data_IF_944291966003
#
_entry.id   IF_944291966003
#
_cell.length_a   1.000
_cell.length_b   1.000
_cell.length_c   1.000
_cell.angle_alpha   90.00
_cell.angle_beta   90.00
_cell.angle_gamma   90.00
#
_symmetry.space_group_name_H-M   'P 1'
#
loop_
_entity.id
_entity.type
_entity.pdbx_description
1 polymer ?
#
# COMPACT_ATOMS: atom_id res chain seq x y z
N UNK A 1 2.59 -11.25 -1.42
CA UNK A 1 2.18 -10.56 -3.06
C UNK A 1 2.32 -9.08 -2.41
N UNK A 2 2.21 -8.11 -2.06
CA UNK A 2 2.72 -6.76 -1.48
C UNK A 2 4.18 -6.32 -1.86
N UNK A 3 5.02 -7.02 -0.69
CA UNK A 3 6.12 -7.08 -0.52
C UNK A 3 7.03 -7.25 -1.87
N UNK A 4 6.54 -8.64 -2.59
CA UNK A 4 7.22 -8.60 -3.77
C UNK A 4 7.03 -7.81 -4.54
N UNK A 5 5.22 -7.49 -5.01
CA UNK A 5 5.03 -6.18 -6.01
C UNK A 5 5.60 -4.87 -5.63
N UNK A 6 5.84 -4.31 -4.74
CA UNK A 6 6.62 -2.81 -4.05
C UNK A 6 8.50 -3.66 -4.38
N UNK A 7 8.78 -4.47 -4.39
CA UNK A 7 10.26 -4.96 -4.82
C UNK A 7 10.29 -4.72 -5.96
N UNK A 8 9.45 -5.41 -6.95
CA UNK A 8 9.57 -5.17 -7.99
C UNK A 8 9.61 -4.07 -8.69
N UNK A 9 8.73 -3.11 -8.34
CA UNK A 9 8.57 -2.00 -9.07
C UNK A 9 9.09 -1.00 -8.48
N UNK A 10 9.75 -1.09 -7.56
CA UNK A 10 10.09 0.15 -6.37
C UNK A 10 11.95 -0.29 -6.23
N UNK A 11 12.06 -2.18 -6.51
CA UNK A 11 13.47 -2.05 -6.07
C UNK A 11 13.99 -1.73 -4.22
N UNK A 12 12.87 -2.00 -3.76
CA UNK A 12 13.45 -1.48 -2.28
C UNK A 12 12.29 -2.78 -1.79
N UNK A 13 13.12 -2.53 -0.20
CA UNK A 13 12.49 -4.02 0.41
C UNK A 13 11.47 -3.03 1.54
N UNK A 14 10.12 -3.66 1.59
CA UNK A 14 8.93 -2.72 2.54
C UNK A 14 9.39 -2.99 3.78
N UNK A 15 9.23 -2.21 4.72
CA UNK A 15 8.97 -2.71 6.07
C UNK A 15 7.45 -2.77 6.51
N UNK A 16 7.40 -4.07 7.56
CA UNK A 16 6.14 -4.01 7.57
C UNK A 16 6.25 -2.92 9.00
N UNK A 17 4.96 -2.99 9.17
CA UNK A 17 4.79 -1.75 10.53
C UNK A 17 3.19 -2.28 11.04
N UNK A 18 3.10 -1.62 12.15
CA UNK A 18 1.60 -1.40 13.13
C UNK A 18 1.64 0.13 13.04
N UNK A 19 2.54 0.91 13.43
CA UNK A 19 2.79 1.90 13.62
C UNK A 19 1.40 3.21 13.14
N UNK A 20 1.65 4.47 13.77
CA UNK A 20 0.62 5.44 12.79
C UNK A 20 -0.46 5.37 13.41
N UNK A 21 -1.29 6.09 12.22
CA UNK A 21 -2.50 6.19 12.86
C UNK A 21 -3.64 4.82 12.72
N UNK A 22 -5.27 5.49 12.33
CA UNK A 22 -5.68 3.84 12.47
C UNK A 22 -6.65 3.64 10.80
N UNK A 23 -6.72 2.83 10.45
CA UNK A 23 -7.87 2.47 9.65
C UNK A 23 -8.88 1.69 9.37
N UNK A 24 -10.30 1.67 8.82
CA UNK A 24 -11.35 0.48 8.65
C UNK A 24 -11.11 -0.73 8.27
N UNK A 25 -9.69 -1.69 7.90
CA UNK A 25 -9.02 -2.74 8.38
C UNK A 25 -9.97 -3.10 9.60
N UNK A 26 -9.73 -2.28 10.67
CA UNK A 26 -10.11 -2.84 12.19
C UNK A 26 -11.91 -3.93 11.63
N UNK A 27 -12.63 -3.18 11.22
CA UNK A 27 -13.75 -3.87 10.93
C UNK A 27 -13.93 -4.90 10.01
N UNK A 28 -12.85 -4.94 8.73
CA UNK A 28 -12.33 -5.94 7.83
C UNK A 28 -12.38 -7.12 8.26
N UNK A 29 -11.12 -6.81 8.94
CA UNK A 29 -10.00 -8.52 9.40
C UNK A 29 -11.07 -9.12 10.28
N UNK A 30 -11.69 -9.00 11.38
CA UNK A 30 -13.28 -9.98 11.53
C UNK A 30 -13.66 -10.57 10.48
N UNK A 31 -14.08 -10.32 9.30
CA UNK A 31 -14.61 -11.23 8.67
C UNK A 31 -13.90 -12.62 7.80
N UNK A 32 -12.20 -12.79 8.49
CA UNK A 32 -11.29 -13.71 8.13
C UNK A 32 -10.42 -13.56 7.25
N UNK A 33 -10.49 -12.24 6.84
CA UNK A 33 -9.55 -11.46 5.69
C UNK A 33 -8.53 -11.20 6.10
N UNK A 34 -6.95 -11.19 5.63
CA UNK A 34 -6.25 -10.67 5.66
C UNK A 34 -6.04 -9.39 5.16
N UNK A 35 -5.68 -8.71 6.27
CA UNK A 35 -5.61 -6.76 5.74
C UNK A 35 -4.34 -6.25 5.99
N UNK A 36 -3.92 -5.67 4.62
CA UNK A 36 -2.66 -5.09 5.06
C UNK A 36 -3.12 -3.44 4.52
N UNK A 37 -2.09 -2.71 4.93
CA UNK A 37 -2.06 -1.08 4.01
C UNK A 37 -1.10 -1.05 3.53
N UNK A 38 -1.38 0.14 2.41
CA UNK A 38 -0.32 0.38 1.26
C UNK A 38 -0.80 1.70 0.81
N UNK A 39 -0.28 3.02 0.49
CA UNK A 39 -0.42 3.90 0.17
C UNK A 39 0.87 5.07 -0.05
N UNK A 40 0.44 6.34 -0.62
CA UNK A 40 1.70 7.85 -0.90
C UNK A 40 2.04 8.04 1.13
N UNK A 41 3.20 8.55 0.43
CA UNK A 41 3.43 8.92 2.10
C UNK A 41 2.66 9.88 3.08
N UNK A 42 2.65 10.15 4.21
CA UNK A 42 1.59 10.42 5.19
C UNK A 42 1.92 11.14 5.58
N UNK A 43 3.21 12.33 5.07
CA UNK A 43 3.56 12.94 5.93
C UNK A 43 3.18 15.02 6.35
N UNK A 44 2.16 14.70 5.12
CA UNK A 44 0.93 16.42 5.12
C UNK A 44 -0.34 15.59 5.17
N UNK A 45 -0.75 14.84 5.60
CA UNK A 45 -2.07 14.26 5.92
C UNK A 45 -2.61 15.29 7.30
N UNK A 46 -4.41 15.73 6.99
CA UNK A 46 -5.05 16.74 7.81
C UNK A 46 -4.42 17.88 8.15
N UNK A 47 -3.19 18.35 7.34
CA UNK A 47 -1.99 19.58 7.43
C UNK A 47 -2.75 20.73 6.68
N UNK A 48 -2.25 22.15 6.77
CA UNK A 48 -2.51 22.88 5.24
C UNK A 48 -1.30 22.40 4.31
N UNK A 49 -2.18 22.83 3.09
CA UNK A 49 -1.39 22.64 2.07
C UNK A 49 -1.06 20.73 1.69
N UNK A 50 -1.89 19.88 1.66
CA UNK A 50 -1.95 18.80 1.75
C UNK A 50 -1.35 18.15 0.46
N UNK A 51 -0.16 17.36 -0.05
CA UNK A 51 0.66 17.08 -1.39
C UNK A 51 0.82 15.87 -1.33
N UNK A 52 1.06 15.80 -2.45
CA UNK A 52 1.56 14.10 -2.69
C UNK A 52 2.44 14.22 -3.87
N UNK A 53 3.73 13.81 -3.95
CA UNK A 53 4.51 13.55 -5.32
C UNK A 53 3.83 13.12 -6.27
N UNK A 54 3.47 13.86 -7.40
CA UNK A 54 3.01 12.95 -8.71
C UNK A 54 4.13 12.09 -9.33
N UNK A 55 5.06 11.91 -9.00
CA UNK A 55 6.07 11.08 -9.78
C UNK A 55 5.82 9.92 -8.79
N UNK A 56 5.32 9.54 -7.27
CA UNK A 56 4.92 8.54 -6.82
C UNK A 56 3.17 8.20 -7.39
N UNK A 57 2.80 8.37 -7.88
CA UNK A 57 0.99 7.99 -8.05
C UNK A 57 1.48 6.77 -9.07
N UNK A 58 2.40 7.17 -10.31
CA UNK A 58 2.12 5.82 -11.21
C UNK A 58 3.07 4.63 -10.92
N UNK A 59 4.07 4.39 -9.60
CA UNK A 59 4.54 3.01 -9.89
C UNK A 59 3.49 2.72 -8.22
N UNK A 60 2.76 3.19 -7.85
CA UNK A 60 1.92 2.80 -6.88
C UNK A 60 0.99 2.24 -7.32
N UNK A 61 0.44 2.71 -8.38
CA UNK A 61 -1.21 1.99 -9.55
C UNK A 61 -0.34 0.31 -10.09
N UNK A 62 1.25 1.13 -10.76
CA UNK A 62 1.61 -0.84 -10.69
C UNK A 62 1.97 -1.99 -9.31
N UNK A 63 2.05 -1.56 -8.73
CA UNK A 63 2.33 -1.53 -7.42
C UNK A 63 0.86 -2.63 -7.42
N UNK A 64 -0.25 -1.69 -7.28
CA UNK A 64 -1.38 -2.54 -7.03
C UNK A 64 -2.00 -3.53 -7.59
N UNK A 65 -1.53 -3.39 -9.22
CA UNK A 65 -1.81 -3.87 -10.18
C UNK A 65 -0.99 -5.44 -10.09
N UNK A 66 0.64 -5.52 -9.78
CA UNK A 66 0.93 -6.43 -9.61
C UNK A 66 0.73 -7.30 -8.03
N UNK A 67 -0.10 -6.43 -7.23
CA UNK A 67 -0.76 -7.54 -5.90
C UNK A 67 -1.55 -8.15 -6.65
N UNK A 68 -3.06 -7.77 -7.45
CA UNK A 68 -3.78 -8.29 -8.45
C UNK A 68 -3.59 -9.56 -9.43
N UNK A 69 -2.77 -9.56 -9.73
CA UNK A 69 -2.47 -10.32 -10.66
C UNK A 69 -1.25 -11.57 -9.57
N UNK A 70 -0.41 -11.40 -8.98
CA UNK A 70 -0.07 -12.22 -8.22
C UNK A 70 -0.93 -12.79 -7.30
N UNK A 71 -2.10 -12.64 -6.92
CA UNK A 71 -3.29 -13.02 -5.85
C UNK A 71 -4.44 -13.99 -6.77
N UNK A 72 -4.59 -13.65 -7.71
CA UNK A 72 -5.53 -13.31 -8.91
C UNK A 72 -5.77 -14.29 -10.11
N UNK A 73 -4.79 -14.52 -10.63
CA UNK A 73 -3.98 -14.89 -12.18
C UNK A 73 -2.69 -15.51 -11.70
N UNK A 74 -2.09 -15.59 -10.54
CA UNK A 74 -1.25 -16.99 -10.26
C UNK A 74 0.41 -16.45 -10.72
N UNK A 75 0.42 -15.28 -11.03
CA UNK A 75 1.87 -14.47 -12.09
C UNK A 75 1.99 -13.54 -10.62
#
# INVERSE_FOLDING_TARGET
ALQTAVRSECGIECRLSTAGGTSDGRFIAPTGSQVVEFGPLNATIHKVNESVPVACLTPMVRVYQGVIERLLLGR
#
